data_IF_238482272524
#
_entry.id   IF_238482272524
#
_cell.length_a   1.000
_cell.length_b   1.000
_cell.length_c   1.000
_cell.angle_alpha   90.00
_cell.angle_beta   90.00
_cell.angle_gamma   90.00
#
_symmetry.space_group_name_H-M   'P 1'
#
loop_
_entity.id
_entity.type
_entity.pdbx_description
1 polymer ?
#
# COMPACT_ATOMS: atom_id res chain seq x y z
N UNK A 1 16.91 4.37 -4.37
CA UNK A 1 17.47 2.99 -3.83
C UNK A 1 18.65 2.62 -4.58
N UNK A 2 19.84 2.28 -3.75
CA UNK A 2 20.88 1.90 -4.75
C UNK A 2 20.94 1.32 -5.83
N UNK A 3 21.62 0.92 -6.93
CA UNK A 3 21.83 0.25 -7.87
C UNK A 3 22.15 -0.89 -7.52
N UNK A 4 21.77 -2.70 -7.57
CA UNK A 4 22.35 -3.56 -7.39
C UNK A 4 23.18 -3.78 -8.76
N UNK A 5 24.19 -4.60 -8.16
CA UNK A 5 25.25 -5.12 -8.84
C UNK A 5 25.44 -6.85 -8.65
N UNK A 6 25.43 -8.30 -9.48
CA UNK A 6 25.60 -9.24 -9.63
C UNK A 6 27.26 -9.25 -8.26
N UNK A 7 26.45 -9.86 -7.01
CA UNK A 7 27.68 -10.58 -5.58
C UNK A 7 27.72 -9.54 -5.03
N UNK A 8 27.04 -8.22 -5.20
CA UNK A 8 26.55 -7.09 -4.47
C UNK A 8 26.00 -7.19 -2.69
N UNK A 9 25.76 -6.60 -1.79
CA UNK A 9 25.08 -7.19 -0.64
C UNK A 9 23.52 -7.06 -0.60
N UNK A 10 23.03 -7.46 0.16
CA UNK A 10 21.62 -7.36 0.09
C UNK A 10 21.46 -6.04 0.84
N UNK A 11 20.19 -5.88 0.25
CA UNK A 11 19.51 -4.14 0.40
C UNK A 11 18.47 -3.77 2.25
N UNK A 12 19.20 -3.48 2.87
CA UNK A 12 18.35 -3.09 3.81
C UNK A 12 18.09 -1.86 4.18
N UNK A 13 16.69 -1.69 4.83
CA UNK A 13 16.18 -0.49 5.16
C UNK A 13 15.72 -0.44 6.31
N UNK A 14 16.53 0.65 6.94
CA UNK A 14 16.80 0.88 9.02
C UNK A 14 15.26 1.59 9.03
N UNK A 15 15.04 2.76 8.20
CA UNK A 15 13.62 3.51 8.67
C UNK A 15 13.34 3.56 7.22
N UNK A 16 12.28 2.72 7.65
CA UNK A 16 10.63 2.90 6.28
C UNK A 16 10.18 4.26 6.04
N UNK A 17 9.90 5.14 4.80
CA UNK A 17 9.48 5.97 4.55
C UNK A 17 7.86 5.61 4.33
N UNK A 18 7.02 4.54 4.83
CA UNK A 18 6.05 4.46 4.27
C UNK A 18 4.65 4.25 5.25
N UNK A 19 3.65 4.70 4.66
CA UNK A 19 2.83 4.67 5.57
C UNK A 19 1.72 3.46 5.27
N UNK A 20 1.13 2.99 6.28
CA UNK A 20 0.04 1.67 5.70
C UNK A 20 -1.02 1.83 7.01
N UNK A 21 -2.20 2.30 6.54
CA UNK A 21 -3.23 2.43 7.97
C UNK A 21 -4.34 1.07 6.94
N UNK A 22 -4.92 0.65 8.48
CA UNK A 22 -6.01 0.06 8.19
C UNK A 22 -7.53 0.59 8.34
N UNK A 23 -8.17 -0.19 7.20
CA UNK A 23 -9.32 0.60 6.65
C UNK A 23 -10.34 -0.08 7.13
N UNK A 24 -11.73 0.15 7.43
CA UNK A 24 -12.84 -0.75 7.45
C UNK A 24 -13.03 -0.98 5.93
N UNK A 25 -13.33 -2.59 5.64
CA UNK A 25 -13.82 -2.79 4.04
C UNK A 25 -15.30 -2.61 3.68
N UNK A 26 -15.27 -1.63 2.76
CA UNK A 26 -15.93 -1.07 1.90
C UNK A 26 -17.73 -2.34 1.77
N UNK A 27 -17.12 -3.14 1.33
CA UNK A 27 -17.78 -4.60 0.90
C UNK A 27 -17.77 -5.41 1.77
N UNK A 28 -18.56 -6.32 2.41
CA UNK A 28 -17.84 -7.62 3.16
C UNK A 28 -17.10 -8.81 2.30
N UNK A 29 -16.03 -8.19 3.16
CA UNK A 29 -14.54 -9.81 2.77
C UNK A 29 -14.61 -10.91 3.65
N UNK A 30 -13.97 -11.59 3.44
CA UNK A 30 -13.81 -13.11 4.44
C UNK A 30 -13.07 -12.44 5.49
N UNK A 31 -13.48 -13.94 6.78
CA UNK A 31 -12.78 -13.20 7.83
C UNK A 31 -11.44 -12.93 7.98
N UNK A 32 -10.19 -13.73 6.84
CA UNK A 32 -8.93 -13.88 6.83
C UNK A 32 -8.62 -12.70 6.21
N UNK A 33 -9.58 -11.71 6.09
CA UNK A 33 -8.78 -10.60 5.06
C UNK A 33 -8.67 -9.23 5.40
N UNK A 34 -7.53 -8.28 6.00
CA UNK A 34 -7.75 -6.91 6.10
C UNK A 34 -7.56 -6.33 4.78
N UNK A 35 -8.13 -5.02 5.12
CA UNK A 35 -7.67 -3.99 4.10
C UNK A 35 -7.11 -3.13 4.30
N UNK A 36 -6.10 -2.69 3.87
CA UNK A 36 -4.92 -1.37 4.25
C UNK A 36 -5.29 -0.53 2.98
N UNK A 37 -4.86 0.95 3.42
CA UNK A 37 -4.74 2.05 2.16
C UNK A 37 -3.09 2.42 2.65
N UNK A 38 -2.33 1.74 1.90
CA UNK A 38 -0.63 1.79 1.51
C UNK A 38 -0.11 2.92 0.65
N UNK A 39 0.86 3.22 1.11
CA UNK A 39 1.53 4.12 0.23
C UNK A 39 1.99 3.94 -1.30
N UNK A 40 2.37 4.87 -2.41
CA UNK A 40 1.95 4.52 -3.53
C UNK A 40 3.28 3.53 -4.29
N UNK A 41 4.64 3.80 -3.92
CA UNK A 41 5.75 3.06 -3.86
C UNK A 41 6.14 1.88 -3.46
N UNK A 42 5.16 1.56 -2.32
CA UNK A 42 5.25 0.16 -1.61
C UNK A 42 4.82 -0.89 -2.42
N UNK A 43 5.77 -2.17 -2.99
CA UNK A 43 5.35 -3.38 -3.69
C UNK A 43 4.51 -4.42 -2.67
N UNK A 44 4.49 -5.38 -3.23
CA UNK A 44 3.32 -6.50 -2.20
C UNK A 44 4.15 -6.94 -1.63
N UNK A 45 5.80 -7.96 -1.85
CA UNK A 45 6.40 -7.81 -0.85
C UNK A 45 7.08 -6.94 -0.04
N UNK A 46 7.22 -5.79 -0.39
CA UNK A 46 7.45 -4.50 0.80
C UNK A 46 6.26 -4.85 2.10
N UNK A 47 4.94 -4.94 1.44
CA UNK A 47 3.51 -5.15 2.47
C UNK A 47 3.89 -6.51 3.28
N UNK A 48 4.28 -7.49 2.42
CA UNK A 48 4.42 -8.57 3.30
C UNK A 48 5.55 -8.19 4.71
N UNK A 49 6.63 -8.23 4.35
CA UNK A 49 7.81 -7.30 5.16
C UNK A 49 7.79 -6.88 5.73
N UNK A 50 6.80 -5.48 5.80
CA UNK A 50 6.40 -4.52 6.72
C UNK A 50 5.48 -5.05 8.08
N UNK A 51 4.56 -5.95 7.51
CA UNK A 51 3.59 -6.72 8.52
C UNK A 51 4.64 -7.76 9.19
N UNK A 52 5.23 -8.67 8.53
CA UNK A 52 6.18 -9.47 9.46
C UNK A 52 7.25 -8.94 10.51
N UNK A 53 8.02 -7.95 9.61
CA UNK A 53 8.96 -7.47 10.42
C UNK A 53 8.57 -6.67 11.78
N UNK A 54 7.81 -5.74 11.32
CA UNK A 54 7.36 -5.03 12.19
C UNK A 54 6.17 -5.17 13.36
N UNK A 55 5.20 -5.97 12.83
CA UNK A 55 4.00 -5.92 13.44
C UNK A 55 4.26 -7.87 14.05
N UNK A 56 4.37 -8.37 13.70
CA UNK A 56 4.85 -9.75 13.71
C UNK A 56 3.51 -10.79 13.04
N UNK A 57 2.83 -10.32 12.66
CA UNK A 57 1.73 -10.49 11.97
C UNK A 57 2.06 -11.91 10.68
N UNK A 58 1.90 -13.15 10.31
CA UNK A 58 1.84 -14.34 9.85
C UNK A 58 1.02 -13.58 8.44
N UNK A 59 1.85 -13.47 7.50
CA UNK A 59 1.13 -12.78 6.07
C UNK A 59 0.43 -14.23 5.03
N UNK A 60 -0.61 -14.85 4.49
CA UNK A 60 -0.48 -15.75 3.70
C UNK A 60 -0.71 -15.46 2.02
N UNK A 61 -1.30 -14.07 1.84
CA UNK A 61 -1.03 -13.70 0.82
C UNK A 61 -1.10 -12.16 0.82
N UNK A 62 -1.07 -11.31 -0.54
CA UNK A 62 -1.04 -10.22 -0.54
C UNK A 62 -1.62 -9.15 -1.99
N UNK A 63 -2.58 -9.12 -2.25
CA UNK A 63 -3.01 -8.58 -3.32
C UNK A 63 -3.42 -7.05 -3.35
N UNK A 64 -2.54 -6.36 -4.57
CA UNK A 64 -3.14 -4.68 -4.26
C UNK A 64 -3.32 -3.98 -5.37
N UNK A 65 -4.48 -3.19 -5.22
CA UNK A 65 -4.79 -2.22 -6.80
C UNK A 65 -4.56 -0.98 -6.23
N UNK A 66 -4.43 -0.15 -7.40
CA UNK A 66 -4.35 1.51 -7.19
C UNK A 66 -5.70 1.99 -7.54
N UNK A 67 -6.64 3.13 -6.85
CA UNK A 67 -7.59 3.74 -6.53
C UNK A 67 -7.56 4.95 -6.98
N UNK A 68 -8.10 4.64 -8.26
CA UNK A 68 -8.08 6.26 -8.79
C UNK A 68 -9.51 7.14 -7.86
N UNK A 69 -8.92 8.76 -7.72
CA UNK A 69 -9.59 9.16 -6.90
C UNK A 69 -10.49 10.13 -8.11
N UNK A 70 -11.61 10.48 -7.69
CA UNK A 70 -12.82 11.25 -8.25
C UNK A 70 -11.80 12.47 -8.88
N UNK A 71 -12.33 12.91 -10.23
CA UNK A 71 -11.30 13.98 -11.04
C UNK A 71 -13.10 14.72 -11.50
N UNK A 72 -14.27 14.46 -11.32
CA UNK A 72 -15.17 14.73 -11.39
C UNK A 72 -15.61 16.58 -10.99
N UNK A 73 -15.12 16.96 -9.76
CA UNK A 73 -15.90 18.13 -9.35
C UNK A 73 -14.71 19.54 -10.15
N UNK A 74 -15.52 20.46 -9.82
CA UNK A 74 -14.66 21.84 -11.14
C UNK A 74 -14.94 22.95 -8.80
N UNK A 75 -13.78 23.82 -9.38
CA UNK A 75 -14.06 24.85 -8.07
C UNK A 75 -14.78 26.16 -9.10
N UNK A 76 -15.00 27.14 -8.25
CA UNK A 76 -15.42 28.26 -8.37
C UNK A 76 -14.79 29.04 -9.98
N UNK A 77 -14.24 28.63 -10.06
CA UNK A 77 -13.20 29.07 -11.32
C UNK A 77 -13.25 28.27 -12.50
N UNK A 78 -14.17 27.09 -12.22
CA UNK A 78 -14.60 26.26 -13.55
C UNK A 78 -13.25 25.35 -13.75
N UNK A 79 -11.94 25.15 -12.80
CA UNK A 79 -11.26 24.35 -11.99
C UNK A 79 -10.92 23.13 -12.28
N UNK A 80 -10.80 21.83 -12.67
CA UNK A 80 -10.85 20.35 -12.49
C UNK A 80 -9.96 20.13 -10.74
N UNK A 81 -10.79 19.91 -9.75
CA UNK A 81 -10.29 19.18 -8.36
C UNK A 81 -10.16 17.71 -8.59
N UNK A 82 -8.76 17.29 -8.69
CA UNK A 82 -8.60 16.08 -8.72
C UNK A 82 -8.51 15.27 -7.09
N UNK A 83 -9.03 14.44 -7.02
CA UNK A 83 -8.97 13.62 -5.05
C UNK A 83 -7.53 12.79 -5.59
N UNK A 84 -6.74 12.41 -4.31
CA UNK A 84 -5.11 11.88 -4.73
C UNK A 84 -5.86 10.22 -5.05
N UNK A 85 -4.80 10.09 -5.80
CA UNK A 85 -4.72 8.28 -5.87
C UNK A 85 -4.66 7.92 -4.64
N UNK A 86 -4.76 6.36 -4.59
CA UNK A 86 -4.09 6.08 -3.40
C UNK A 86 -4.26 4.32 -3.58
N UNK A 87 -2.90 3.53 -3.12
CA UNK A 87 -3.18 2.16 -3.21
C UNK A 87 -4.21 1.32 -2.02
N UNK A 88 -4.51 0.49 -2.85
CA UNK A 88 -5.12 -0.34 -1.56
C UNK A 88 -4.78 -1.72 -1.37
N UNK A 89 -4.12 -2.53 -0.48
CA UNK A 89 -3.97 -3.85 -0.37
C UNK A 89 -5.29 -4.84 0.40
N UNK A 90 -5.27 -5.84 0.06
CA UNK A 90 -5.97 -6.66 0.48
C UNK A 90 -4.83 -7.90 0.95
N UNK A 91 -4.43 -8.24 2.41
CA UNK A 91 -3.64 -8.94 3.27
C UNK A 91 -4.39 -10.14 3.72
N UNK A 92 -4.06 -11.28 3.11
CA UNK A 92 -4.88 -12.86 3.90
C UNK A 92 -3.60 -13.21 4.70
N UNK A 93 -4.17 -13.34 5.90
CA UNK A 93 -3.55 -13.48 7.13
C UNK A 93 -3.45 -15.38 7.25
#
# INVERSE_FOLDING_TARGET
YPLFQRGGPQLRIFRPNFFMLAVRPGVPQPEDTVQFRVSMEMTKVDIKNYLERIYNVPVAAVRTRIQYGANNKRNHKNQREKKPDYKVAYVQL
#
